data_IF_046331869731
#
_entry.id   IF_046331869731
#
_cell.length_a   1.000
_cell.length_b   1.000
_cell.length_c   1.000
_cell.angle_alpha   90.00
_cell.angle_beta   90.00
_cell.angle_gamma   90.00
#
_symmetry.space_group_name_H-M   'P 1'
#
loop_
_entity.id
_entity.type
_entity.pdbx_description
1 polymer ?
#
# COMPACT_ATOMS: atom_id res chain seq x y z
N UNK A 1 -10.35 -2.20 11.80
CA UNK A 1 -11.20 -1.19 11.16
C UNK A 1 -9.27 -0.19 11.32
N UNK A 2 -9.55 0.87 10.46
CA UNK A 2 -8.35 2.43 10.47
C UNK A 2 -9.45 3.42 10.75
N UNK A 3 -8.73 4.26 11.52
CA UNK A 3 -9.48 5.47 11.99
C UNK A 3 -8.09 6.19 12.01
N UNK A 4 -8.72 7.75 11.68
CA UNK A 4 -7.78 8.83 11.52
C UNK A 4 -8.81 10.15 11.87
N UNK A 5 -8.33 10.98 12.83
CA UNK A 5 -8.96 11.88 13.22
C UNK A 5 -8.27 13.14 13.82
N UNK A 6 -8.80 14.17 12.85
CA UNK A 6 -8.15 15.82 13.00
C UNK A 6 -6.51 15.47 12.54
N UNK A 7 -6.01 14.66 11.65
CA UNK A 7 -4.73 14.53 11.52
C UNK A 7 -4.37 15.93 10.54
N UNK A 8 -2.89 16.52 11.23
CA UNK A 8 -2.69 18.07 10.33
C UNK A 8 -1.20 17.46 10.28
N UNK A 9 -0.66 17.47 9.10
CA UNK A 9 1.15 17.22 8.62
C UNK A 9 1.42 18.57 8.06
N UNK A 10 2.33 19.09 8.88
CA UNK A 10 3.17 20.33 8.24
C UNK A 10 4.88 19.45 7.79
N UNK A 11 4.97 19.87 6.65
CA UNK A 11 6.65 19.79 5.93
C UNK A 11 6.99 21.01 5.85
N UNK A 12 8.57 21.42 6.07
CA UNK A 12 9.24 22.36 6.09
C UNK A 12 8.32 23.88 6.44
N UNK A 13 7.54 24.17 7.46
CA UNK A 13 6.55 25.22 7.84
C UNK A 13 5.31 25.14 7.01
N UNK A 14 5.17 24.45 6.31
CA UNK A 14 3.44 24.51 5.15
C UNK A 14 2.80 23.18 5.84
N UNK A 15 1.80 23.76 5.57
CA UNK A 15 0.35 22.58 5.99
C UNK A 15 0.46 21.76 4.58
N UNK A 16 0.42 20.34 4.67
CA UNK A 16 0.15 19.93 3.33
C UNK A 16 -1.54 19.47 3.52
N UNK A 17 -1.94 19.18 4.73
CA UNK A 17 -3.43 19.01 5.32
C UNK A 17 -3.19 19.18 6.85
N UNK A 18 -4.63 19.57 6.67
CA UNK A 18 -5.18 19.79 8.54
C UNK A 18 -6.71 19.25 8.68
N UNK A 19 -6.39 18.76 10.05
CA UNK A 19 -7.97 18.40 10.43
C UNK A 19 -8.81 17.65 9.91
N UNK A 20 -7.59 16.46 9.13
CA UNK A 20 -7.97 15.02 8.12
C UNK A 20 -8.87 14.52 9.39
N UNK A 21 -9.81 13.97 8.59
CA UNK A 21 -10.55 13.06 9.47
C UNK A 21 -10.90 11.79 8.38
N UNK A 22 -10.56 10.45 8.51
CA UNK A 22 -11.18 8.97 7.43
C UNK A 22 -11.46 8.03 8.32
N UNK A 23 -12.21 7.29 7.64
CA UNK A 23 -12.14 5.64 8.50
C UNK A 23 -11.91 4.64 6.94
N UNK A 24 -11.48 3.97 7.46
CA UNK A 24 -11.67 2.81 6.67
C UNK A 24 -11.82 1.53 7.04
N UNK A 25 -12.98 0.78 6.67
CA UNK A 25 -13.84 -0.43 6.67
C UNK A 25 -13.41 -1.47 6.16
N UNK A 26 -13.93 -2.78 6.91
CA UNK A 26 -13.11 -3.98 6.49
C UNK A 26 -13.89 -4.17 4.96
N UNK A 27 -13.24 -4.25 3.92
CA UNK A 27 -13.65 -4.59 3.00
C UNK A 27 -13.72 -3.71 1.71
N UNK A 28 -13.18 -2.24 2.02
CA UNK A 28 -13.16 -1.03 1.31
C UNK A 28 -11.95 -0.95 0.82
N UNK A 29 -11.73 -0.11 -0.36
CA UNK A 29 -10.70 -0.11 -1.19
C UNK A 29 -10.70 2.09 -0.76
N UNK A 30 -9.85 2.53 -0.32
CA UNK A 30 -9.74 4.09 -0.47
C UNK A 30 -8.64 4.40 -1.26
N UNK A 31 -9.35 5.01 -2.50
CA UNK A 31 -8.21 6.15 -3.03
C UNK A 31 -7.70 7.38 -2.64
N UNK A 32 -5.92 7.77 -2.25
CA UNK A 32 -5.84 9.05 -2.29
C UNK A 32 -5.46 9.49 -2.74
N UNK A 33 -6.53 10.64 -3.44
CA UNK A 33 -5.76 11.39 -4.73
C UNK A 33 -5.33 12.77 -3.99
N UNK A 34 -4.58 13.60 -5.49
CA UNK A 34 -4.69 14.90 -5.16
C UNK A 34 -2.97 15.17 -5.95
N UNK A 35 -2.55 16.50 -6.15
CA UNK A 35 -1.59 16.71 -7.02
C UNK A 35 -0.63 16.27 -6.47
N UNK A 36 0.90 16.21 -7.09
CA UNK A 36 2.31 15.87 -6.96
C UNK A 36 2.49 17.46 -5.40
N UNK A 37 2.80 16.60 -4.40
CA UNK A 37 3.27 17.63 -2.77
C UNK A 37 2.00 17.60 -2.33
N UNK A 38 0.59 17.02 -2.74
CA UNK A 38 -0.24 17.08 -1.66
C UNK A 38 -0.38 16.52 -0.75
N UNK A 39 0.66 15.94 -0.14
CA UNK A 39 1.33 14.93 1.18
C UNK A 39 0.64 13.29 1.12
N UNK A 40 0.14 13.15 -0.23
CA UNK A 40 -0.38 11.79 -0.36
C UNK A 40 0.84 10.83 0.29
N UNK A 41 2.17 10.88 0.29
CA UNK A 41 2.93 9.75 0.90
C UNK A 41 2.92 10.36 2.22
N UNK A 42 3.15 11.39 2.44
CA UNK A 42 2.97 11.73 4.25
C UNK A 42 1.87 11.19 4.74
N UNK A 43 0.74 11.49 4.56
CA UNK A 43 -0.67 10.61 5.03
C UNK A 43 -0.24 9.07 4.67
N UNK A 44 -0.19 8.42 3.83
CA UNK A 44 0.59 6.99 3.81
C UNK A 44 1.14 6.84 4.74
N UNK A 45 2.59 7.21 5.08
CA UNK A 45 3.26 6.99 6.39
C UNK A 45 3.07 7.32 7.58
N UNK A 46 1.69 8.24 7.72
CA UNK A 46 1.38 8.66 9.37
C UNK A 46 0.21 7.49 9.34
N UNK A 47 -0.27 7.11 8.28
CA UNK A 47 -1.45 5.68 8.99
C UNK A 47 -0.77 4.52 8.81
N UNK A 48 0.47 4.59 8.40
CA UNK A 48 1.56 3.26 8.70
C UNK A 48 1.98 3.46 10.12
N UNK A 49 1.93 4.63 10.38
CA UNK A 49 2.79 4.87 11.99
C UNK A 49 4.45 4.92 12.25
N UNK A 50 4.52 5.10 10.89
CA UNK A 50 6.29 5.17 10.02
C UNK A 50 6.50 7.29 9.93
N UNK A 51 5.56 7.85 10.27
CA UNK A 51 5.85 9.44 10.98
C UNK A 51 4.45 10.01 11.34
N UNK A 52 4.59 10.79 12.69
CA UNK A 52 4.43 11.58 13.55
C UNK A 52 3.56 12.67 12.76
N UNK A 53 1.89 12.46 13.08
CA UNK A 53 0.96 13.56 12.51
C UNK A 53 1.76 15.05 13.32
N UNK A 54 1.37 16.23 12.73
CA UNK A 54 1.60 17.14 13.99
C UNK A 54 0.58 17.50 14.89
N UNK A 55 -0.97 17.31 14.82
CA UNK A 55 -2.56 16.95 15.83
C UNK A 55 -2.67 15.45 14.77
N UNK A 56 -3.98 15.25 15.94
CA UNK A 56 -4.77 14.15 15.59
C UNK A 56 -4.08 12.77 16.17
N UNK A 57 -5.04 12.00 15.66
CA UNK A 57 -4.81 10.66 16.45
C UNK A 57 -5.31 9.48 14.89
N UNK A 58 -4.28 8.66 14.86
CA UNK A 58 -4.42 7.15 14.25
C UNK A 58 -4.77 6.35 14.84
N UNK A 59 -6.28 5.61 14.63
CA UNK A 59 -6.65 4.31 15.45
C UNK A 59 -6.89 3.11 14.76
N UNK A 60 -6.27 1.73 15.42
CA UNK A 60 -6.44 0.76 14.70
C UNK A 60 -7.00 -0.17 15.77
N UNK A 61 -8.15 -0.62 15.31
CA UNK A 61 -9.69 -1.24 16.16
C UNK A 61 -10.05 -0.65 17.30
N UNK A 62 -9.99 0.74 17.29
CA UNK A 62 -10.56 1.54 18.58
C UNK A 62 -9.37 1.88 19.40
N UNK A 63 -8.16 1.64 19.10
CA UNK A 63 -7.20 1.40 19.90
C UNK A 63 -5.94 2.73 19.55
N UNK A 64 -5.24 3.81 19.80
CA UNK A 64 -4.56 4.70 19.29
C UNK A 64 -3.22 3.29 18.64
N UNK A 65 -2.58 3.90 17.51
CA UNK A 65 -1.44 3.16 17.13
C UNK A 65 -0.29 3.30 17.87
N UNK A 66 0.20 4.29 18.99
CA UNK A 66 0.65 4.56 19.59
C UNK A 66 0.79 3.27 20.85
N UNK A 67 -0.24 2.86 21.02
CA UNK A 67 -0.68 1.65 22.00
C UNK A 67 -0.27 0.06 21.61
N UNK A 68 -0.60 0.09 19.73
CA UNK A 68 -0.62 -1.12 19.41
C UNK A 68 0.38 -1.55 18.23
N UNK A 69 1.44 -0.41 18.07
CA UNK A 69 2.06 -0.39 17.54
C UNK A 69 3.10 -1.83 16.50
N UNK A 70 2.87 -2.45 17.32
CA UNK A 70 3.81 -3.71 16.97
C UNK A 70 2.71 -5.04 16.63
N UNK A 71 1.47 -5.17 17.16
CA UNK A 71 0.42 -5.60 17.00
C UNK A 71 -0.08 -5.53 15.43
N UNK A 72 -0.22 -4.16 15.13
CA UNK A 72 -0.69 -3.40 14.20
C UNK A 72 0.52 -3.38 12.95
N UNK A 73 1.58 -3.81 13.09
CA UNK A 73 2.40 -3.76 11.83
C UNK A 73 2.80 -5.31 12.09
N UNK A 74 2.22 -6.13 12.41
CA UNK A 74 1.62 -7.43 12.00
C UNK A 74 0.76 -7.98 11.05
N UNK A 75 -0.03 -6.36 11.45
CA UNK A 75 -1.78 -7.12 10.50
C UNK A 75 -1.53 -6.05 9.27
N UNK A 76 -0.41 -5.29 8.72
CA UNK A 76 -0.25 -4.08 8.05
C UNK A 76 0.88 -4.42 6.67
N UNK A 77 0.70 -4.78 5.44
CA UNK A 77 1.46 -4.40 4.62
C UNK A 77 1.49 -3.34 3.87
N UNK A 78 2.72 -2.39 4.14
CA UNK A 78 3.28 -1.52 3.54
C UNK A 78 4.07 -1.74 2.46
N UNK A 79 3.94 -0.95 0.92
CA UNK A 79 4.28 -1.08 -0.28
C UNK A 79 5.02 0.52 -0.05
N UNK A 80 6.28 1.05 0.20
CA UNK A 80 6.13 2.06 -0.60
C UNK A 80 6.02 2.85 -1.61
N UNK A 81 6.98 3.69 -2.54
CA UNK A 81 7.09 4.61 -3.58
C UNK A 81 8.56 3.74 -4.23
N UNK A 82 9.33 3.21 -3.34
CA UNK A 82 10.38 2.92 -3.31
C UNK A 82 10.58 1.08 -3.27
N UNK A 83 10.61 0.21 -4.03
CA UNK A 83 9.89 -1.44 -4.24
C UNK A 83 10.85 -1.72 -2.80
N UNK A 84 11.83 -1.39 -1.89
CA UNK A 84 11.90 -2.24 -0.81
C UNK A 84 12.65 -3.35 -1.00
N UNK A 85 13.12 -3.63 -2.33
CA UNK A 85 13.78 -4.77 -2.56
C UNK A 85 15.39 -4.91 -2.81
N UNK A 86 16.02 -5.48 -2.38
CA UNK A 86 17.72 -5.48 -2.31
C UNK A 86 18.12 -6.16 -3.57
N UNK A 87 18.47 -5.39 -4.77
CA UNK A 87 19.23 -5.47 -5.80
C UNK A 87 20.53 -6.64 -6.01
N UNK A 88 21.13 -6.83 -4.84
CA UNK A 88 21.94 -8.07 -4.82
C UNK A 88 21.50 -9.55 -4.53
N UNK A 89 20.60 -9.46 -4.27
CA UNK A 89 19.84 -10.79 -3.46
C UNK A 89 18.77 -11.11 -4.85
N UNK A 90 18.44 -12.37 -5.46
CA UNK A 90 17.45 -13.02 -5.88
C UNK A 90 16.03 -12.68 -5.89
N UNK A 91 15.03 -13.10 -6.61
CA UNK A 91 14.02 -12.57 -6.19
C UNK A 91 13.21 -13.70 -5.17
N UNK A 92 13.55 -14.59 -5.71
CA UNK A 92 13.26 -15.68 -4.12
C UNK A 92 13.51 -15.21 -2.78
N UNK A 93 15.03 -14.93 -2.53
CA UNK A 93 15.89 -14.38 -1.60
C UNK A 93 15.28 -13.21 -1.42
N UNK A 94 14.41 -12.04 -1.91
CA UNK A 94 13.85 -10.81 -1.36
C UNK A 94 12.89 -11.24 -1.14
N UNK A 95 12.02 -12.32 -1.23
CA UNK A 95 10.58 -12.54 -0.64
C UNK A 95 11.28 -13.67 0.55
N UNK A 96 11.59 -14.31 0.44
CA UNK A 96 12.06 -15.04 1.77
C UNK A 96 12.83 -14.60 2.53
N UNK A 97 13.51 -13.05 2.78
CA UNK A 97 13.44 -12.30 3.65
C UNK A 97 12.62 -11.48 4.47
N UNK A 98 11.17 -11.21 3.48
CA UNK A 98 9.87 -11.06 3.79
C UNK A 98 8.84 -11.67 4.96
N UNK A 99 9.12 -12.80 3.89
CA UNK A 99 8.24 -14.10 4.43
C UNK A 99 9.33 -15.78 4.48
N UNK A 100 9.60 -15.33 5.47
CA UNK A 100 10.80 -16.79 6.42
C UNK A 100 10.04 -17.81 6.43
N UNK A 101 8.51 -18.09 6.61
CA UNK A 101 8.13 -19.11 6.73
C UNK A 101 7.04 -19.93 5.17
N UNK A 102 7.72 -18.50 3.95
CA UNK A 102 7.10 -19.43 2.94
C UNK A 102 7.57 -20.48 2.84
N UNK A 103 6.98 -21.22 1.94
CA UNK A 103 7.79 -22.49 0.89
C UNK A 103 8.29 -22.00 -0.66
N UNK A 104 9.37 -23.11 -1.02
CA UNK A 104 9.24 -22.10 -1.91
C UNK A 104 8.13 -22.15 -3.14
N UNK A 105 7.69 -23.23 -3.15
CA UNK A 105 6.64 -23.88 -4.29
C UNK A 105 5.71 -22.43 -4.08
N UNK A 106 5.36 -21.49 -2.57
CA UNK A 106 4.55 -20.43 -2.91
C UNK A 106 5.03 -19.01 -2.98
N UNK A 107 6.11 -19.09 -2.83
CA UNK A 107 7.02 -17.99 -3.88
C UNK A 107 7.02 -18.13 -4.82
N UNK A 108 7.27 -18.97 -5.71
CA UNK A 108 7.36 -19.46 -7.04
C UNK A 108 5.64 -19.20 -7.65
N UNK A 109 4.99 -19.77 -7.03
CA UNK A 109 3.52 -19.36 -7.67
C UNK A 109 3.00 -17.89 -7.37
N UNK A 110 4.03 -17.63 -6.44
CA UNK A 110 3.26 -15.73 -6.33
C UNK A 110 4.35 -15.04 -7.38
N UNK A 111 5.67 -15.42 -7.83
CA UNK A 111 6.12 -14.88 -8.83
C UNK A 111 5.37 -14.91 -10.05
N UNK A 112 5.16 -16.36 -10.14
CA UNK A 112 3.91 -16.74 -11.61
C UNK A 112 2.68 -15.73 -11.72
N UNK A 113 2.47 -15.33 -10.86
CA UNK A 113 1.22 -14.79 -10.73
C UNK A 113 1.24 -13.30 -11.07
N UNK A 114 2.34 -12.81 -10.99
CA UNK A 114 3.08 -11.30 -11.70
C UNK A 114 3.91 -11.19 -12.62
N UNK A 115 4.00 -12.87 -13.35
CA UNK A 115 4.55 -13.19 -14.72
C UNK A 115 6.00 -12.99 -14.50
N UNK A 116 6.35 -13.55 -13.67
CA UNK A 116 7.99 -13.67 -13.40
C UNK A 116 8.37 -15.14 -13.00
N UNK A 117 7.60 -15.94 -13.56
CA UNK A 117 8.12 -17.28 -13.84
C UNK A 117 9.26 -17.75 -14.59
N UNK A 118 10.51 -18.39 -14.04
CA UNK A 118 11.64 -18.55 -14.96
C UNK A 118 12.52 -17.32 -13.82
N UNK A 119 12.07 -16.38 -13.07
CA UNK A 119 13.12 -15.23 -12.90
C UNK A 119 13.79 -15.21 -10.96
N UNK A 120 12.95 -16.90 -10.49
CA UNK A 120 13.25 -16.69 -8.95
C UNK A 120 14.54 -16.42 -8.93
N UNK A 121 15.99 -17.37 -9.36
CA UNK A 121 17.13 -17.24 -9.05
C UNK A 121 17.96 -16.25 -9.81
N UNK A 122 17.20 -15.00 -10.25
CA UNK A 122 18.26 -14.00 -10.83
C UNK A 122 18.00 -12.96 -9.81
N UNK A 123 19.42 -12.23 -10.03
CA UNK A 123 19.35 -11.27 -9.18
C UNK A 123 18.79 -9.56 -9.90
N UNK A 124 18.42 -9.33 -8.47
CA UNK A 124 17.06 -7.97 -8.78
C UNK A 124 17.85 -6.98 -9.28
N UNK A 125 19.11 -6.59 -10.04
CA UNK A 125 19.99 -5.92 -10.72
C UNK A 125 20.26 -6.43 -12.30
N UNK A 126 19.68 -7.60 -12.54
CA UNK A 126 19.43 -8.21 -13.74
C UNK A 126 17.86 -7.72 -13.98
N UNK A 127 17.16 -7.03 -13.20
CA UNK A 127 15.68 -7.11 -13.61
C UNK A 127 15.57 -5.96 -14.25
N UNK A 128 14.37 -5.45 -14.78
CA UNK A 128 13.98 -4.14 -15.07
C UNK A 128 13.88 -3.51 -14.04
N UNK A 129 13.05 -2.14 -14.13
CA UNK A 129 12.50 -1.32 -13.19
C UNK A 129 11.10 -2.32 -12.78
N UNK A 130 10.40 -2.31 -13.98
CA UNK A 130 9.26 -2.87 -14.01
C UNK A 130 9.02 -4.30 -13.28
N UNK A 131 9.77 -4.92 -13.19
CA UNK A 131 10.16 -6.40 -13.07
C UNK A 131 10.40 -6.81 -11.52
N UNK A 132 11.39 -5.49 -11.16
CA UNK A 132 11.83 -5.45 -9.77
C UNK A 132 10.43 -4.85 -9.33
N UNK A 133 9.34 -4.13 -9.58
CA UNK A 133 8.60 -3.37 -9.15
C UNK A 133 7.15 -4.57 -8.66
N UNK A 134 7.07 -5.38 -9.61
CA UNK A 134 6.83 -6.95 -9.78
C UNK A 134 6.76 -7.74 -8.93
N UNK A 135 8.03 -7.74 -8.28
CA UNK A 135 8.77 -8.32 -7.97
C UNK A 135 8.44 -7.87 -5.84
N UNK A 136 8.44 -6.79 -6.11
CA UNK A 136 8.10 -5.74 -4.54
C UNK A 136 6.50 -6.42 -4.42
N UNK A 137 5.69 -6.42 -5.50
CA UNK A 137 4.25 -6.45 -5.68
C UNK A 137 3.77 -7.77 -5.09
N UNK A 138 4.70 -8.87 -5.74
CA UNK A 138 4.26 -10.17 -5.25
C UNK A 138 4.34 -10.63 -3.59
N UNK A 139 4.87 -9.77 -2.64
CA UNK A 139 4.17 -9.81 -1.43
C UNK A 139 2.65 -9.71 -1.09
N UNK A 140 2.03 -9.19 -2.10
CA UNK A 140 0.43 -9.30 -1.55
C UNK A 140 -0.14 -10.71 -1.84
N UNK A 141 0.59 -11.46 -2.54
CA UNK A 141 0.45 -13.20 -2.99
C UNK A 141 0.54 -13.37 -1.50
N UNK A 142 1.50 -13.68 -0.98
CA UNK A 142 1.99 -14.07 -0.05
C UNK A 142 1.87 -13.96 2.05
N UNK A 143 1.32 -12.72 1.67
CA UNK A 143 0.55 -12.03 2.82
C UNK A 143 -0.74 -12.00 3.47
N UNK A 144 -1.09 -12.31 4.62
CA UNK A 144 -2.30 -12.71 5.28
C UNK A 144 -3.25 -11.04 5.87
N UNK A 145 -2.10 -10.39 6.09
CA UNK A 145 -1.84 -8.62 6.97
C UNK A 145 -3.49 -8.47 5.58
N UNK A 146 -4.35 -8.01 7.10
CA UNK A 146 -5.89 -7.64 6.80
C UNK A 146 -5.84 -6.48 6.07
N UNK A 147 -4.84 -5.43 6.20
CA UNK A 147 -5.15 -3.79 5.66
C UNK A 147 -3.36 -3.94 4.88
N UNK A 148 -3.40 -3.33 3.41
CA UNK A 148 -2.91 -3.01 2.68
C UNK A 148 -2.75 -1.39 2.53
N UNK A 149 -1.61 -0.90 2.75
CA UNK A 149 -1.05 0.41 2.44
C UNK A 149 -0.10 0.58 1.44
N UNK A 150 -0.43 0.86 0.04
CA UNK A 150 0.03 0.86 -1.10
C UNK A 150 0.41 2.00 -1.76
N UNK A 151 1.88 2.68 -1.99
CA UNK A 151 2.51 4.39 -2.66
C UNK A 151 2.51 3.69 -3.66
N UNK A 152 1.79 4.11 -4.70
CA UNK A 152 1.86 4.43 -6.28
C UNK A 152 1.73 2.63 -6.95
N UNK A 153 0.99 1.41 -6.54
CA UNK A 153 1.27 0.47 -6.72
C UNK A 153 1.10 0.29 -7.94
N UNK A 154 0.58 1.02 -9.21
CA UNK A 154 0.49 0.90 -10.66
C UNK A 154 1.81 1.15 -11.08
N UNK A 155 2.78 2.00 -10.88
CA UNK A 155 3.74 3.11 -11.56
C UNK A 155 4.76 1.90 -11.87
N UNK A 156 5.27 1.82 -13.31
CA UNK A 156 5.78 1.01 -14.26
C UNK A 156 5.27 -0.46 -14.48
N UNK A 157 4.14 -0.60 -14.11
CA UNK A 157 3.38 -1.73 -15.32
C UNK A 157 3.01 -1.46 -16.24
N UNK A 158 3.11 -2.70 -16.79
CA UNK A 158 2.48 -2.69 -18.45
C UNK A 158 0.92 -3.02 -17.85
N UNK A 159 -0.32 -3.20 -18.83
CA UNK A 159 -1.40 -3.35 -18.92
C UNK A 159 -2.25 -4.55 -18.16
N UNK A 160 -1.29 -5.96 -18.75
CA UNK A 160 -1.48 -7.02 -18.22
C UNK A 160 -0.84 -7.00 -16.29
N UNK A 161 0.03 -6.35 -15.97
CA UNK A 161 -0.20 -6.48 -14.80
C UNK A 161 -0.77 -5.71 -13.69
N UNK A 162 -1.19 -4.45 -14.74
CA UNK A 162 -2.37 -3.45 -14.13
C UNK A 162 -3.40 -4.47 -13.79
N UNK A 163 -3.95 -5.20 -14.29
CA UNK A 163 -5.04 -5.80 -14.36
C UNK A 163 -5.09 -6.82 -13.64
N UNK A 164 -3.97 -7.83 -13.63
CA UNK A 164 -3.46 -8.38 -12.21
C UNK A 164 -3.31 -8.18 -11.30
N UNK A 165 -3.09 -6.84 -10.74
CA UNK A 165 -2.74 -6.14 -9.51
C UNK A 165 -4.30 -5.81 -9.06
N UNK A 166 -5.25 -5.28 -10.33
CA UNK A 166 -6.28 -5.16 -9.89
C UNK A 166 -7.30 -5.82 -9.13
N UNK A 167 -7.23 -6.99 -10.10
CA UNK A 167 -8.07 -8.23 -9.44
C UNK A 167 -7.42 -8.80 -8.24
N UNK A 168 -6.08 -8.87 -7.79
CA UNK A 168 -5.27 -8.83 -6.77
C UNK A 168 -6.16 -8.30 -5.28
N UNK A 169 -6.20 -7.09 -5.63
CA UNK A 169 -7.08 -5.75 -4.71
C UNK A 169 -8.39 -6.05 -4.86
N UNK A 170 -9.26 -6.17 -5.86
CA UNK A 170 -10.75 -6.71 -5.60
C UNK A 170 -10.91 -7.67 -4.66
N UNK A 171 -9.96 -9.09 -4.81
CA UNK A 171 -10.02 -10.43 -4.15
C UNK A 171 -9.84 -9.83 -2.75
N UNK A 172 -8.45 -9.39 -2.39
CA UNK A 172 -8.46 -8.89 -1.01
C UNK A 172 -9.73 -8.36 -0.19
N UNK A 173 -10.73 -7.54 -1.07
CA UNK A 173 -11.69 -6.85 -0.28
C UNK A 173 -12.81 -7.82 -0.18
N UNK A 174 -13.13 -8.54 -1.14
CA UNK A 174 -13.86 -9.63 -0.82
C UNK A 174 -13.70 -10.59 0.00
N UNK A 175 -12.29 -11.12 0.08
CA UNK A 175 -12.11 -11.89 1.36
C UNK A 175 -12.12 -10.32 2.99
N UNK A 176 -12.87 -9.54 2.81
CA UNK A 176 -12.96 -8.64 4.06
C UNK A 176 -11.39 -8.20 4.67
N UNK A 177 -10.68 -7.72 3.86
CA UNK A 177 -9.49 -7.27 3.68
C UNK A 177 -9.49 -6.01 3.11
N UNK A 178 -8.46 -4.89 3.33
CA UNK A 178 -8.87 -3.42 3.15
C UNK A 178 -7.67 -3.01 2.51
N UNK A 179 -7.51 -1.81 1.98
CA UNK A 179 -6.34 -1.33 1.35
C UNK A 179 -6.68 0.07 0.99
N UNK A 180 -5.32 0.89 1.32
CA UNK A 180 -5.27 2.36 0.92
C UNK A 180 -4.02 2.46 0.39
N UNK A 181 -4.52 3.05 -0.81
CA UNK A 181 -3.72 3.24 -2.08
C UNK A 181 -3.92 4.63 -3.00
N UNK A 182 -1.94 5.32 -3.51
CA UNK A 182 -2.13 6.30 -4.11
C UNK A 182 -1.90 5.71 -5.57
N UNK A 183 -2.76 6.51 -6.71
CA UNK A 183 -2.09 6.49 -8.03
C UNK A 183 -2.52 7.95 -8.64
N UNK A 184 -1.84 7.76 -10.08
CA UNK A 184 -2.15 8.95 -10.54
C UNK A 184 -2.31 8.39 -12.41
N UNK A 185 -3.02 7.11 -12.23
CA UNK A 185 -3.59 6.53 -13.10
C UNK A 185 -5.13 6.05 -12.90
N UNK A 186 -6.06 6.37 -14.05
CA UNK A 186 -7.27 5.87 -13.76
C UNK A 186 -7.60 4.27 -13.44
N UNK A 187 -7.71 4.27 -12.14
CA UNK A 187 -8.26 2.49 -12.03
C UNK A 187 -9.66 2.45 -12.81
N UNK A 188 -9.93 1.50 -13.82
CA UNK A 188 -10.68 0.63 -14.03
C UNK A 188 -11.72 0.84 -13.14
N UNK A 189 -13.11 0.64 -13.55
CA UNK A 189 -13.87 0.31 -12.57
C UNK A 189 -13.84 -1.21 -11.90
N UNK A 190 -13.91 -0.98 -10.51
CA UNK A 190 -13.65 -2.01 -9.73
C UNK A 190 -14.85 -2.75 -9.29
N UNK A 191 -15.15 -4.15 -9.03
CA UNK A 191 -15.95 -5.18 -8.45
C UNK A 191 -16.31 -5.18 -6.89
N UNK A 192 -15.44 -3.97 -6.33
CA UNK A 192 -15.99 -3.95 -4.77
C UNK A 192 -15.72 -2.04 -4.42
N UNK A 193 -16.27 -1.43 -3.68
CA UNK A 193 -16.44 -0.68 -2.89
C UNK A 193 -14.90 0.02 -3.04
N UNK A 194 -15.11 1.47 -3.90
CA UNK A 194 -13.83 2.17 -4.07
C UNK A 194 -14.41 3.61 -3.48
N UNK A 195 -13.44 4.06 -2.17
CA UNK A 195 -13.90 5.28 -2.35
C UNK A 195 -12.27 6.07 -2.10
N UNK A 196 -13.02 7.59 -2.62
CA UNK A 196 -11.60 8.21 -2.98
C UNK A 196 -12.16 9.79 -1.82
N UNK A 197 -10.28 9.77 -1.30
CA UNK A 197 -10.11 10.88 -0.52
C UNK A 197 -9.48 12.03 -1.32
N UNK A 198 -9.70 13.17 -1.50
CA UNK A 198 -8.56 14.03 -2.07
C UNK A 198 -8.34 14.87 -1.41
N UNK A 199 -6.95 15.13 -1.68
CA UNK A 199 -5.96 16.43 -0.76
C UNK A 199 -5.30 17.52 -1.68
N UNK A 200 -5.33 18.47 -1.21
CA UNK A 200 -4.88 20.21 -1.61
C UNK A 200 -6.21 20.55 -1.98
N UNK A 201 -7.53 20.25 -2.10
CA UNK A 201 -8.66 21.07 -2.66
C UNK A 201 -9.31 21.53 -1.32
N UNK A 202 -9.90 22.99 -1.44
CA UNK A 202 -9.91 24.12 -0.56
C UNK A 202 -10.95 23.10 0.42
N UNK A 203 -10.56 23.37 1.55
CA UNK A 203 -11.50 23.00 2.63
C UNK A 203 -13.12 23.57 2.68
N UNK A 204 -13.81 23.55 1.71
CA UNK A 204 -15.19 24.18 1.74
C UNK A 204 -16.05 22.78 1.31
N UNK A 205 -16.77 22.42 2.08
CA UNK A 205 -18.12 21.73 1.79
C UNK A 205 -17.91 20.41 1.86
N UNK A 206 -18.27 19.39 2.94
CA UNK A 206 -19.14 18.67 2.55
C UNK A 206 -20.30 18.33 3.23
N UNK A 207 -21.27 18.03 2.16
CA UNK A 207 -22.61 18.31 2.64
C UNK A 207 -23.11 16.60 2.20
#
# INVERSE_FOLDING_TARGET
MLHAEQLTCIVDDRPLFAALTLSLAAGELLQVAGDNGAGKTSLLRILCGLARPESGVVSWQGQPLAKVRESFHRQLLWLGHKPGVNAALTADENLRFFFPSSRLQQRESALAAVGLAGYEDLPLSQLSAGQQRRVALTRLWLTDAPLWILDEPFTALDATAMETLTRRLEQHARQGGSAILTTHQPLRPLRCPLRTLRLGGDAGGGQ
#
